data_IF_694083985747
#
_entry.id   IF_694083985747
#
_cell.length_a   1.000
_cell.length_b   1.000
_cell.length_c   1.000
_cell.angle_alpha   90.00
_cell.angle_beta   90.00
_cell.angle_gamma   90.00
#
_symmetry.space_group_name_H-M   'P 1'
#
loop_
_entity.id
_entity.type
_entity.pdbx_description
1 polymer ?
#
# COMPACT_ATOMS: atom_id res chain seq x y z
N UNK A 1 4.20 -15.46 -13.06
CA UNK A 1 4.84 -14.75 -12.15
C UNK A 1 5.72 -13.92 -12.58
N UNK A 2 5.60 -12.63 -12.11
CA UNK A 2 6.69 -11.37 -12.14
C UNK A 2 7.58 -11.35 -11.62
N UNK A 3 9.34 -11.19 -12.29
CA UNK A 3 10.35 -11.21 -11.74
C UNK A 3 10.47 -9.90 -10.38
N UNK A 4 11.04 -9.92 -9.68
CA UNK A 4 11.38 -9.14 -8.96
C UNK A 4 12.14 -8.31 -9.51
N UNK A 5 13.24 -8.94 -10.05
CA UNK A 5 14.32 -7.96 -10.75
C UNK A 5 13.26 -7.03 -11.99
N UNK A 6 12.47 -7.25 -12.95
CA UNK A 6 11.30 -6.74 -13.60
C UNK A 6 10.96 -5.48 -12.56
N UNK A 7 10.37 -5.86 -11.91
CA UNK A 7 9.91 -4.23 -10.85
C UNK A 7 10.62 -3.50 -10.66
N UNK A 8 11.85 -4.14 -9.71
CA UNK A 8 13.59 -2.75 -9.93
C UNK A 8 13.80 -2.37 -10.93
N UNK A 9 13.90 -3.02 -12.21
CA UNK A 9 14.14 -2.23 -13.13
C UNK A 9 12.85 -1.14 -13.78
N UNK A 10 11.77 -1.49 -13.65
CA UNK A 10 10.91 -0.55 -13.82
C UNK A 10 10.71 0.56 -13.49
N UNK A 11 11.32 0.19 -11.63
CA UNK A 11 11.08 1.55 -10.67
C UNK A 11 11.92 2.23 -10.85
N UNK A 12 13.03 2.39 -11.80
CA UNK A 12 14.28 3.35 -12.36
C UNK A 12 13.03 4.17 -12.89
N UNK A 13 12.10 4.32 -14.06
CA UNK A 13 11.72 4.25 -15.25
C UNK A 13 10.13 5.16 -14.42
N UNK A 14 9.66 4.44 -13.55
CA UNK A 14 8.25 5.39 -13.29
C UNK A 14 8.28 5.82 -12.00
N UNK A 15 7.59 7.00 -11.63
CA UNK A 15 7.43 7.67 -10.57
C UNK A 15 5.77 6.86 -9.61
N UNK A 16 5.22 6.13 -10.15
CA UNK A 16 3.90 5.08 -9.14
C UNK A 16 3.81 4.15 -10.24
N UNK A 17 3.65 3.21 -9.32
CA UNK A 17 3.63 1.70 -9.58
C UNK A 17 2.13 1.25 -9.10
N UNK A 18 1.62 0.87 -9.52
CA UNK A 18 -0.01 -0.29 -9.19
C UNK A 18 0.55 -1.69 -9.57
N UNK A 19 0.58 -2.58 -8.58
CA UNK A 19 0.78 -3.76 -8.96
C UNK A 19 -0.38 -4.82 -8.06
N UNK A 20 -1.54 -5.47 -9.46
CA UNK A 20 -2.39 -6.31 -9.43
C UNK A 20 -1.84 -7.65 -9.20
N UNK A 21 -2.40 -8.20 -8.15
CA UNK A 21 -2.07 -9.58 -8.04
C UNK A 21 -3.27 -10.70 -7.75
N UNK A 22 -3.18 -11.65 -8.14
CA UNK A 22 -4.39 -12.35 -8.24
C UNK A 22 -3.61 -14.17 -7.21
N UNK A 23 -2.92 -13.34 -6.27
CA UNK A 23 -2.28 -14.92 -5.71
C UNK A 23 -1.79 -14.65 -4.45
N UNK A 24 -2.07 -15.55 -3.24
CA UNK A 24 -1.89 -15.56 -1.96
C UNK A 24 -0.61 -14.70 -1.38
N UNK A 25 0.62 -15.17 -2.22
CA UNK A 25 1.44 -14.54 -2.12
C UNK A 25 2.33 -13.64 -3.26
N UNK A 26 2.18 -12.29 -2.06
CA UNK A 26 3.37 -11.46 -2.33
C UNK A 26 4.39 -11.80 -4.05
N UNK A 27 4.00 -11.41 -5.29
CA UNK A 27 4.89 -11.72 -6.24
C UNK A 27 5.33 -13.01 -7.04
N UNK A 28 4.86 -14.42 -5.62
CA UNK A 28 5.13 -15.56 -6.03
C UNK A 28 6.04 -16.29 -4.91
N UNK A 29 6.98 -15.27 -3.98
CA UNK A 29 6.96 -15.85 -2.63
C UNK A 29 6.40 -16.21 -1.54
N UNK A 30 6.52 -17.07 -0.96
CA UNK A 30 5.86 -17.67 0.46
C UNK A 30 5.99 -17.20 1.39
N UNK A 31 7.65 -16.63 1.43
CA UNK A 31 8.02 -16.18 2.68
C UNK A 31 8.88 -15.04 2.49
N UNK A 32 8.79 -14.45 1.35
CA UNK A 32 9.74 -13.47 0.93
C UNK A 32 9.80 -12.11 1.52
N UNK A 33 10.91 -11.36 2.27
CA UNK A 33 11.08 -10.55 2.74
C UNK A 33 11.09 -9.34 2.13
N UNK A 34 9.95 -8.68 1.51
CA UNK A 34 9.39 -7.73 0.79
C UNK A 34 9.87 -6.38 1.59
N UNK A 35 10.22 -5.97 2.58
CA UNK A 35 10.48 -4.69 3.39
C UNK A 35 12.12 -4.32 1.88
N UNK A 36 13.08 -4.88 1.83
CA UNK A 36 13.80 -4.47 1.23
C UNK A 36 14.16 -4.28 -0.39
N UNK A 37 13.01 -5.03 -0.95
CA UNK A 37 12.88 -4.66 -2.08
C UNK A 37 11.97 -3.59 -2.61
N UNK A 38 10.84 -3.56 -1.53
CA UNK A 38 10.28 -2.05 -1.76
C UNK A 38 11.18 -0.85 -1.16
N UNK A 39 12.25 -1.02 -0.42
CA UNK A 39 13.36 0.38 0.27
C UNK A 39 13.94 0.61 -1.18
N UNK A 40 14.57 -0.49 -2.39
CA UNK A 40 15.49 -0.55 -3.31
C UNK A 40 14.33 -0.21 -4.38
N UNK A 41 12.86 -0.27 -4.74
CA UNK A 41 12.24 0.35 -5.43
C UNK A 41 11.97 2.05 -5.17
N UNK A 42 11.95 2.12 -4.01
CA UNK A 42 11.67 3.52 -3.24
C UNK A 42 13.08 4.23 -3.82
N UNK A 43 14.26 3.77 -3.46
CA UNK A 43 15.61 4.38 -3.57
C UNK A 43 15.67 4.87 -5.46
N UNK A 44 15.14 4.32 -6.47
CA UNK A 44 14.83 4.79 -7.34
C UNK A 44 14.31 5.94 -7.73
N UNK A 45 13.28 6.03 -8.74
CA UNK A 45 12.75 6.76 -8.88
C UNK A 45 11.04 6.99 -8.60
N UNK A 46 10.94 5.70 -7.84
CA UNK A 46 9.46 5.82 -7.64
C UNK A 46 9.16 6.34 -6.14
N UNK A 47 8.10 6.91 -5.66
CA UNK A 47 7.68 7.79 -5.18
C UNK A 47 6.38 7.10 -4.51
N UNK A 48 5.81 6.09 -5.29
CA UNK A 48 4.50 5.17 -4.81
C UNK A 48 4.25 4.10 -5.53
N UNK A 49 3.89 2.92 -4.53
CA UNK A 49 3.79 2.06 -4.52
C UNK A 49 2.69 1.26 -4.12
N UNK A 50 1.60 1.19 -5.19
CA UNK A 50 0.07 0.46 -4.11
C UNK A 50 0.06 -1.18 -5.11
N UNK A 51 0.06 -1.95 -3.79
CA UNK A 51 -0.09 -3.51 -3.94
C UNK A 51 -1.44 -3.56 -3.88
N UNK A 52 -2.15 -4.52 -4.90
CA UNK A 52 -3.68 -4.87 -4.71
C UNK A 52 -3.37 -6.45 -4.65
N UNK A 53 -4.05 -6.92 -3.96
CA UNK A 53 -3.93 -8.49 -3.34
C UNK A 53 -5.08 -8.85 -3.56
N UNK A 54 -5.91 -9.47 -4.55
CA UNK A 54 -7.10 -10.01 -4.71
C UNK A 54 -6.86 -11.40 -3.65
N UNK A 55 -7.14 -11.88 -2.71
CA UNK A 55 -7.65 -13.19 -1.80
C UNK A 55 -6.93 -13.01 -0.78
N UNK A 56 -6.86 -14.20 0.40
CA UNK A 56 -6.41 -13.72 1.22
C UNK A 56 -6.10 -12.48 2.04
N UNK A 57 -6.00 -12.08 2.88
CA UNK A 57 -5.01 -11.09 3.46
C UNK A 57 -3.78 -10.89 3.65
N UNK A 58 -3.22 -9.88 2.89
CA UNK A 58 -1.90 -9.82 2.54
C UNK A 58 -1.18 -9.40 3.69
N UNK A 59 0.09 -10.64 3.72
CA UNK A 59 1.00 -10.77 5.18
C UNK A 59 2.29 -9.81 4.37
N UNK A 60 2.10 -9.10 5.16
CA UNK A 60 4.05 -8.75 5.59
C UNK A 60 4.38 -8.99 6.57
N UNK A 61 5.81 -9.75 6.66
CA UNK A 61 6.39 -10.31 7.77
C UNK A 61 6.45 -8.57 8.98
N UNK A 62 6.55 -9.35 10.21
CA UNK A 62 6.67 -7.97 11.04
C UNK A 62 8.39 -7.51 10.63
N UNK A 63 9.34 -8.62 10.18
CA UNK A 63 10.41 -7.83 9.82
C UNK A 63 10.52 -6.80 8.92
N UNK A 64 9.97 -6.61 7.79
CA UNK A 64 9.27 -5.63 6.34
C UNK A 64 8.43 -4.50 6.96
N UNK A 65 7.81 -5.15 8.24
CA UNK A 65 6.93 -4.19 8.19
C UNK A 65 7.87 -2.98 9.46
N UNK A 66 8.48 -3.47 10.38
CA UNK A 66 9.27 -2.63 11.06
C UNK A 66 10.31 -2.26 10.20
N UNK A 67 11.36 -2.38 9.69
CA UNK A 67 12.09 -1.96 8.17
C UNK A 67 11.28 -0.29 7.97
N UNK A 68 10.58 -1.10 7.14
CA UNK A 68 9.91 -0.05 6.19
C UNK A 68 9.54 1.02 6.97
N UNK A 69 9.14 0.90 8.42
CA UNK A 69 8.66 1.90 9.53
C UNK A 69 9.58 2.90 9.96
N UNK A 70 10.77 2.62 9.91
CA UNK A 70 12.11 2.63 10.53
C UNK A 70 12.80 3.91 9.17
N UNK A 71 12.67 3.48 7.76
CA UNK A 71 12.94 4.03 6.93
C UNK A 71 11.99 5.52 6.39
N UNK A 72 10.77 4.89 6.61
CA UNK A 72 9.89 5.90 6.76
C UNK A 72 10.50 7.25 7.90
N UNK A 73 10.71 6.81 9.04
CA UNK A 73 10.68 7.59 9.91
C UNK A 73 11.78 8.42 9.42
N UNK A 74 13.14 7.87 9.04
CA UNK A 74 14.13 8.22 9.20
C UNK A 74 13.83 9.13 7.66
N UNK A 75 13.16 9.54 6.40
CA UNK A 75 13.00 9.70 5.35
C UNK A 75 11.66 10.79 5.39
N UNK A 76 10.92 10.95 6.57
CA UNK A 76 10.35 12.06 7.16
C UNK A 76 10.54 13.14 7.58
N UNK A 77 10.87 14.57 7.50
CA UNK A 77 11.13 15.31 8.05
C UNK A 77 9.52 15.63 9.02
N UNK A 78 9.76 15.75 10.23
CA UNK A 78 8.37 16.01 11.17
C UNK A 78 7.37 16.74 11.11
N UNK A 79 7.91 17.57 10.07
CA UNK A 79 6.32 18.65 9.64
C UNK A 79 5.62 17.53 8.68
N UNK A 80 5.62 16.75 8.32
CA UNK A 80 5.54 15.80 6.60
C UNK A 80 4.45 14.38 7.44
N UNK A 81 4.85 13.98 8.73
CA UNK A 81 4.23 13.19 9.40
C UNK A 81 2.25 13.35 9.84
N UNK A 82 2.52 14.58 10.52
CA UNK A 82 0.94 15.56 10.77
C UNK A 82 0.33 15.57 9.05
N UNK A 83 1.16 15.77 7.91
CA UNK A 83 0.51 16.09 6.90
C UNK A 83 -0.42 14.81 6.33
N UNK A 84 0.75 13.96 6.03
CA UNK A 84 0.32 12.55 6.14
C UNK A 84 -0.81 11.80 6.43
N UNK A 85 -0.46 12.19 8.53
CA UNK A 85 -1.38 11.36 8.91
C UNK A 85 -3.26 12.06 8.81
N UNK A 86 -2.61 13.89 8.24
CA UNK A 86 -4.21 13.92 8.15
C UNK A 86 -4.40 13.54 6.77
N UNK A 87 -4.25 12.97 5.60
CA UNK A 87 -4.52 12.32 4.47
C UNK A 87 -5.26 11.14 4.46
N UNK A 88 -4.72 10.46 5.61
CA UNK A 88 -4.96 8.98 5.84
C UNK A 88 -6.19 9.29 6.35
N UNK A 89 -6.47 10.07 7.84
CA UNK A 89 -7.67 9.93 8.51
C UNK A 89 -8.96 10.57 7.53
N UNK A 90 -8.93 11.38 6.39
CA UNK A 90 -9.76 11.51 5.72
C UNK A 90 -10.16 10.81 4.53
N UNK A 91 -9.57 9.98 4.50
CA UNK A 91 -9.84 8.58 3.85
C UNK A 91 -10.75 7.56 4.37
N UNK A 92 -10.41 7.87 5.69
CA UNK A 92 -11.18 6.59 6.83
C UNK A 92 -12.68 7.16 7.12
N UNK A 93 -12.85 8.84 6.73
CA UNK A 93 -13.90 9.41 6.95
C UNK A 93 -14.90 9.31 5.80
N UNK A 94 -14.13 8.97 4.62
CA UNK A 94 -14.93 8.53 3.25
C UNK A 94 -15.33 7.04 2.84
N UNK A 95 -15.44 6.16 4.23
CA UNK A 95 -15.74 4.99 4.14
C UNK A 95 -16.65 4.98 5.38
N UNK A 96 -17.07 5.75 6.05
CA UNK A 96 -18.25 5.47 7.02
C UNK A 96 -19.27 6.41 6.51
N UNK A 97 -19.85 6.02 5.15
CA UNK A 97 -21.35 6.66 5.81
C UNK A 97 -21.81 5.48 4.66
N UNK A 98 -22.65 4.47 5.10
CA UNK A 98 -23.74 3.76 5.06
C UNK A 98 -24.82 4.63 5.50
N UNK A 99 -25.72 4.80 4.51
CA UNK A 99 -26.91 5.73 4.76
C UNK A 99 -27.93 4.87 5.80
N UNK A 100 -27.94 4.71 6.76
CA UNK A 100 -28.55 3.98 7.81
C UNK A 100 -30.15 5.25 8.15
N UNK A 101 -30.75 5.92 7.43
CA UNK A 101 -31.83 6.16 8.46
C UNK A 101 -32.92 6.21 6.61
N UNK A 102 -34.15 5.63 6.43
CA UNK A 102 -34.86 5.43 7.39
C UNK A 102 -36.28 6.24 7.13
N UNK A 103 -37.47 5.76 6.79
CA UNK A 103 -38.75 5.88 6.80
C UNK A 103 -39.66 6.69 5.42
N UNK A 104 -39.99 6.35 4.53
CA UNK A 104 -42.12 6.91 4.73
C UNK A 104 -42.57 6.38 3.18
N UNK A 105 -43.33 5.61 3.14
CA UNK A 105 -44.81 5.52 2.71
C UNK A 105 -45.22 5.37 1.32
N UNK A 106 -45.54 4.90 0.18
CA UNK A 106 -46.18 5.14 -0.87
C UNK A 106 -47.25 3.85 -0.84
N UNK A 107 -48.64 4.01 -0.68
CA UNK A 107 -49.89 3.16 -1.20
C UNK A 107 -49.83 3.02 -2.21
N UNK A 108 -50.65 2.09 -2.60
CA UNK A 108 -51.84 2.05 -3.60
C UNK A 108 -52.99 0.96 -3.56
#
# INVERSE_FOLDING_TARGET
LFSVKLLIELSVHVVSMTVNQFSEYLFGAIDGEWGPIMLEMFSNKLDYLRINIMGKEPHISKYSADLLRECYVALTPPTSQSAMERRLRRRDEHRIVSPTEGCHKWSR
#
